data_IF_118640483919
#
_entry.id   IF_118640483919
#
_cell.length_a   1.000
_cell.length_b   1.000
_cell.length_c   1.000
_cell.angle_alpha   90.00
_cell.angle_beta   90.00
_cell.angle_gamma   90.00
#
_symmetry.space_group_name_H-M   'P 1'
#
loop_
_entity.id
_entity.type
_entity.pdbx_description
1 polymer ?
#
# COMPACT_ATOMS: atom_id res chain seq x y z
N UNK A 1 39.56 -66.20 -25.67
CA UNK A 1 39.26 -66.55 -26.67
C UNK A 1 37.85 -65.65 -27.28
N UNK A 2 37.32 -65.63 -28.08
CA UNK A 2 36.09 -65.40 -29.05
C UNK A 2 34.66 -65.25 -28.78
N UNK A 3 33.38 -64.43 -29.22
CA UNK A 3 33.58 -63.87 -30.55
C UNK A 3 32.08 -63.01 -30.50
N UNK A 4 32.15 -62.16 -31.44
CA UNK A 4 30.86 -60.89 -31.90
C UNK A 4 30.05 -61.75 -32.45
N UNK A 5 28.48 -61.55 -32.55
CA UNK A 5 27.87 -61.04 -33.14
C UNK A 5 26.80 -59.96 -33.09
N UNK A 6 26.79 -59.06 -34.10
CA UNK A 6 25.54 -58.38 -33.66
C UNK A 6 24.32 -58.65 -35.13
N UNK A 7 23.13 -58.13 -34.76
CA UNK A 7 21.64 -58.35 -35.74
C UNK A 7 21.51 -56.97 -35.43
N UNK A 8 21.83 -56.23 -36.49
CA UNK A 8 20.61 -54.66 -36.68
C UNK A 8 19.08 -55.24 -37.88
N UNK A 9 18.03 -54.61 -37.67
CA UNK A 9 17.23 -54.36 -38.75
C UNK A 9 16.08 -52.93 -38.35
N UNK A 10 16.41 -52.05 -39.12
CA UNK A 10 15.93 -51.30 -40.00
C UNK A 10 14.74 -51.35 -40.80
N UNK A 11 14.64 -50.63 -40.75
CA UNK A 11 12.80 -50.39 -41.87
C UNK A 11 13.09 -48.71 -42.27
N UNK A 12 12.83 -48.67 -43.70
CA UNK A 12 13.42 -47.90 -44.75
C UNK A 12 11.85 -46.78 -44.82
N UNK A 13 11.91 -45.85 -45.06
CA UNK A 13 11.47 -44.96 -45.83
C UNK A 13 10.57 -44.79 -47.13
N UNK A 14 9.76 -43.87 -47.68
CA UNK A 14 10.76 -42.91 -48.28
C UNK A 14 10.30 -41.41 -48.18
N UNK A 15 10.52 -40.71 -48.81
CA UNK A 15 10.43 -39.17 -49.16
C UNK A 15 9.34 -39.22 -50.18
N UNK A 16 8.38 -38.47 -50.50
CA UNK A 16 7.89 -38.20 -52.29
C UNK A 16 7.43 -36.39 -51.98
N UNK A 17 7.87 -35.89 -53.30
CA UNK A 17 8.24 -34.18 -53.24
C UNK A 17 6.71 -34.08 -54.36
N UNK A 18 6.95 -32.86 -54.78
CA UNK A 18 5.78 -32.29 -55.58
C UNK A 18 4.21 -32.58 -55.57
N UNK A 19 3.02 -31.85 -55.42
CA UNK A 19 3.10 -30.50 -56.84
C UNK A 19 2.50 -29.63 -56.63
N UNK A 20 2.39 -28.21 -56.61
CA UNK A 20 1.24 -26.94 -57.36
C UNK A 20 0.11 -27.53 -58.01
N UNK A 21 -0.89 -26.80 -57.24
CA UNK A 21 -2.10 -25.97 -57.83
C UNK A 21 -3.44 -26.24 -57.19
N UNK A 22 -3.60 -24.55 -56.08
CA UNK A 22 -5.16 -24.44 -56.71
C UNK A 22 -5.37 -23.34 -55.76
N UNK A 23 -5.13 -21.76 -56.18
CA UNK A 23 -6.25 -20.97 -55.97
C UNK A 23 -6.62 -20.65 -55.44
N UNK A 24 -6.42 -19.17 -54.45
CA UNK A 24 -6.71 -17.75 -55.70
C UNK A 24 -8.10 -17.07 -54.83
N UNK A 25 -8.21 -16.41 -54.03
CA UNK A 25 -9.12 -15.27 -53.67
C UNK A 25 -8.69 -14.52 -52.47
N UNK A 26 -8.63 -13.49 -52.24
CA UNK A 26 -8.63 -12.00 -53.01
C UNK A 26 -8.26 -10.45 -52.57
N UNK A 27 -7.96 -9.91 -53.63
CA UNK A 27 -7.35 -8.22 -53.07
C UNK A 27 -8.43 -7.34 -52.59
N UNK A 28 -8.53 -6.76 -51.88
CA UNK A 28 -9.38 -5.70 -51.74
C UNK A 28 -8.90 -4.78 -50.50
N UNK A 29 -8.67 -3.70 -50.46
CA UNK A 29 -8.26 -2.20 -49.60
C UNK A 29 -8.47 -2.15 -48.42
N UNK A 30 -8.09 -0.61 -48.22
CA UNK A 30 -7.64 -0.26 -46.65
C UNK A 30 -5.93 -0.55 -45.73
N UNK A 31 -5.16 0.19 -46.25
CA UNK A 31 -5.12 1.72 -46.21
C UNK A 31 -5.80 2.52 -45.40
N UNK A 32 -6.06 2.07 -43.86
CA UNK A 32 -6.19 2.48 -42.70
C UNK A 32 -5.76 2.53 -41.31
N UNK A 33 -4.16 2.65 -41.92
CA UNK A 33 -3.28 2.39 -40.61
C UNK A 33 -3.11 3.66 -39.68
N UNK A 34 -3.95 4.95 -40.15
CA UNK A 34 -3.44 5.79 -39.00
C UNK A 34 -5.00 5.91 -38.23
N UNK A 35 -4.28 6.14 -36.73
CA UNK A 35 -5.48 6.31 -35.78
C UNK A 35 -5.09 4.72 -35.07
N UNK A 36 -4.68 4.44 -33.82
CA UNK A 36 -4.50 5.30 -32.79
C UNK A 36 -3.00 5.02 -32.13
N UNK A 37 -2.12 5.80 -31.68
CA UNK A 37 -1.15 6.16 -31.23
C UNK A 37 -2.12 6.50 -29.49
N UNK A 38 -1.54 5.44 -28.66
CA UNK A 38 -2.34 5.73 -27.13
C UNK A 38 -1.90 7.26 -26.91
N UNK A 39 -3.26 7.96 -26.60
CA UNK A 39 -3.30 8.74 -25.68
C UNK A 39 -2.18 9.19 -24.53
N UNK A 40 -1.08 9.52 -24.48
CA UNK A 40 -0.64 9.43 -23.22
C UNK A 40 -0.95 9.66 -22.20
N UNK A 41 -1.32 8.31 -21.27
CA UNK A 41 -1.93 8.83 -20.01
C UNK A 41 -1.22 9.28 -19.30
N UNK A 42 -2.30 10.83 -18.78
CA UNK A 42 -1.77 12.04 -18.24
C UNK A 42 -1.00 11.32 -16.98
N UNK A 43 0.71 10.85 -16.71
CA UNK A 43 0.85 11.22 -15.68
C UNK A 43 0.29 12.01 -15.00
N UNK A 44 -0.54 11.57 -13.50
CA UNK A 44 -0.89 12.57 -12.72
C UNK A 44 0.49 14.18 -12.60
N UNK A 45 0.16 14.67 -12.90
CA UNK A 45 1.12 16.26 -12.88
C UNK A 45 1.42 16.22 -11.26
N UNK A 46 2.68 15.88 -10.99
CA UNK A 46 2.42 15.89 -9.33
C UNK A 46 3.19 17.73 -8.93
N UNK A 47 1.69 18.06 -8.90
CA UNK A 47 1.19 19.29 -8.83
C UNK A 47 2.28 19.75 -7.57
N UNK A 48 2.97 20.78 -7.07
CA UNK A 48 3.65 21.23 -6.04
C UNK A 48 2.96 21.29 -4.93
N UNK A 49 2.87 20.80 -3.74
CA UNK A 49 2.37 21.37 -2.64
C UNK A 49 1.64 22.72 -2.53
N UNK A 50 0.54 22.51 -1.92
CA UNK A 50 -0.12 23.88 -1.68
C UNK A 50 0.37 24.15 -0.34
N UNK A 51 0.23 25.79 0.09
CA UNK A 51 0.78 26.16 1.01
C UNK A 51 -0.45 25.53 2.85
N UNK A 52 -1.67 25.02 2.35
CA UNK A 52 -2.34 24.39 3.49
C UNK A 52 -1.52 23.06 3.39
N UNK A 53 -0.88 22.20 2.29
CA UNK A 53 -0.57 21.01 2.64
C UNK A 53 0.46 20.98 3.47
N UNK A 54 1.61 22.19 3.38
CA UNK A 54 2.46 22.37 4.05
C UNK A 54 2.42 22.69 5.55
N UNK A 55 1.43 23.04 5.61
CA UNK A 55 1.01 23.36 7.34
C UNK A 55 0.08 22.22 7.83
N UNK A 56 -0.69 21.63 7.23
CA UNK A 56 -1.01 20.07 7.85
C UNK A 56 -0.21 19.21 7.91
N UNK A 57 0.93 18.73 7.45
CA UNK A 57 1.67 18.48 7.64
C UNK A 57 2.91 18.31 9.12
N UNK A 58 3.30 19.81 9.51
CA UNK A 58 3.61 20.38 10.61
C UNK A 58 2.50 19.95 12.03
N UNK A 59 1.16 19.72 11.81
CA UNK A 59 -0.02 19.74 12.45
C UNK A 59 0.09 18.15 12.52
N UNK A 60 -0.15 17.41 11.61
CA UNK A 60 -0.25 15.91 11.31
C UNK A 60 0.65 15.03 12.24
N UNK A 61 2.22 15.50 11.70
CA UNK A 61 3.41 15.06 12.10
C UNK A 61 3.45 15.69 14.07
N UNK A 62 3.01 16.16 14.54
CA UNK A 62 2.68 16.87 16.19
C UNK A 62 1.97 15.49 16.70
N UNK A 63 0.64 15.50 16.12
CA UNK A 63 -0.23 14.46 16.44
C UNK A 63 0.15 13.20 16.58
N UNK A 64 0.77 12.61 15.12
CA UNK A 64 1.34 11.51 14.99
C UNK A 64 2.39 11.27 16.36
N UNK A 65 3.59 12.12 16.42
CA UNK A 65 5.19 11.78 17.12
C UNK A 65 4.12 11.94 18.30
N UNK A 66 3.93 13.13 18.36
CA UNK A 66 3.75 14.05 19.74
C UNK A 66 2.66 13.02 20.97
N UNK A 67 1.85 13.18 20.36
CA UNK A 67 0.35 12.43 20.94
C UNK A 67 0.47 10.81 20.65
N UNK A 68 0.87 10.56 19.55
CA UNK A 68 0.87 9.13 19.72
C UNK A 68 -0.53 8.79 18.95
N UNK A 69 -1.31 9.69 17.92
CA UNK A 69 -2.52 9.77 18.42
C UNK A 69 -2.93 8.10 17.96
N UNK A 70 -2.61 7.21 16.90
CA UNK A 70 -2.74 6.19 16.46
C UNK A 70 -2.82 5.13 17.83
N UNK A 71 -2.53 5.35 18.63
CA UNK A 71 -2.66 4.37 19.83
C UNK A 71 -3.28 5.07 21.16
N UNK A 72 -3.30 6.16 20.90
CA UNK A 72 -3.83 7.22 22.59
C UNK A 72 -5.01 7.87 21.65
N UNK A 73 -5.55 8.18 20.49
CA UNK A 73 -6.62 8.66 19.71
C UNK A 73 -6.64 10.23 20.50
N UNK A 74 -5.52 10.58 21.11
CA UNK A 74 -5.33 12.18 20.95
C UNK A 74 -4.70 13.02 19.63
N UNK A 75 -5.98 13.19 18.94
CA UNK A 75 -5.47 13.86 17.52
C UNK A 75 -6.08 15.25 17.98
N UNK A 76 -5.71 16.38 17.02
CA UNK A 76 -6.35 17.84 17.39
C UNK A 76 -7.41 17.81 16.08
N UNK A 77 -9.02 17.59 16.95
CA UNK A 77 -9.82 17.51 15.87
C UNK A 77 -10.12 18.31 15.08
N UNK A 78 -10.16 19.84 15.65
CA UNK A 78 -10.35 20.65 14.31
C UNK A 78 -8.84 20.67 13.14
N UNK A 79 -7.72 19.95 13.14
CA UNK A 79 -7.73 19.79 12.17
C UNK A 79 -7.96 18.42 10.63
N UNK A 80 -9.47 17.79 11.25
CA UNK A 80 -9.80 17.05 10.45
C UNK A 80 -11.50 17.83 10.04
N UNK A 81 -11.98 17.59 8.96
CA UNK A 81 -13.57 17.96 9.03
C UNK A 81 -14.25 17.19 9.43
N UNK A 82 -15.48 17.71 10.27
CA UNK A 82 -16.62 16.81 10.92
C UNK A 82 -16.95 15.09 10.79
N UNK A 83 -17.02 15.23 9.08
CA UNK A 83 -17.71 14.07 8.61
C UNK A 83 -16.24 13.04 7.79
N UNK A 84 -14.67 13.34 7.92
CA UNK A 84 -13.73 13.12 7.85
C UNK A 84 -14.00 11.38 7.76
N UNK A 85 -13.52 10.94 6.74
CA UNK A 85 -13.53 9.41 6.73
C UNK A 85 -12.15 8.48 6.73
N UNK A 86 -12.19 7.72 7.79
CA UNK A 86 -11.10 7.05 8.34
C UNK A 86 -11.26 5.59 7.88
N UNK A 87 -10.41 4.78 6.94
CA UNK A 87 -10.44 4.09 6.38
C UNK A 87 -9.31 3.11 7.17
N UNK A 88 -8.95 2.00 7.60
CA UNK A 88 -7.73 0.95 7.40
C UNK A 88 -8.46 -0.17 6.19
N UNK A 89 -7.48 -1.08 6.52
CA UNK A 89 -7.74 -2.19 6.01
C UNK A 89 -9.17 -3.36 6.20
N UNK A 90 -9.13 -2.92 7.57
CA UNK A 90 -10.80 -4.01 7.85
C UNK A 90 -12.05 -3.02 8.08
N UNK A 91 -11.82 -1.85 8.22
CA UNK A 91 -12.98 -0.75 8.91
C UNK A 91 -12.61 0.18 8.17
N UNK A 92 -14.49 0.99 7.96
CA UNK A 92 -14.41 2.36 7.65
C UNK A 92 -14.95 3.40 8.49
N UNK A 93 -14.99 4.00 8.84
CA UNK A 93 -15.59 5.37 10.28
C UNK A 93 -15.59 6.35 9.59
N UNK A 94 -16.94 7.21 9.78
CA UNK A 94 -17.03 8.88 9.47
C UNK A 94 -17.03 9.22 10.24
N UNK A 95 -16.17 10.03 11.03
CA UNK A 95 -16.06 11.25 11.55
C UNK A 95 -15.42 11.12 12.95
N UNK A 96 -14.54 12.37 13.29
CA UNK A 96 -13.80 11.83 14.25
C UNK A 96 -13.85 11.47 15.74
N UNK A 97 -15.19 11.79 16.07
CA UNK A 97 -15.08 11.30 17.97
C UNK A 97 -15.74 9.62 17.44
N UNK A 98 -16.09 9.37 16.48
CA UNK A 98 -16.39 7.55 16.15
C UNK A 98 -15.03 6.99 16.24
N UNK A 99 -13.90 7.30 15.65
CA UNK A 99 -12.58 7.06 15.13
C UNK A 99 -12.18 7.03 16.71
N UNK A 100 -11.95 8.52 17.12
CA UNK A 100 -11.00 8.50 18.34
C UNK A 100 -11.49 7.43 19.54
N UNK A 101 -12.59 7.07 19.77
CA UNK A 101 -13.16 5.87 20.36
C UNK A 101 -12.88 4.69 19.88
N UNK A 102 -12.96 4.43 19.18
CA UNK A 102 -12.28 3.02 18.54
C UNK A 102 -10.73 2.70 19.11
N UNK A 103 -10.14 3.62 18.85
CA UNK A 103 -8.92 3.78 19.28
C UNK A 103 -8.73 3.24 21.02
N UNK A 104 -8.97 4.49 21.58
CA UNK A 104 -9.24 4.56 23.00
C UNK A 104 -9.43 3.06 23.56
N UNK A 105 -10.86 2.45 22.88
CA UNK A 105 -11.09 1.07 23.34
C UNK A 105 -10.01 -0.05 23.02
N UNK A 106 -9.60 0.26 21.64
CA UNK A 106 -8.67 -1.16 20.69
C UNK A 106 -7.14 -1.24 21.59
N UNK A 107 -6.33 0.38 21.88
CA UNK A 107 -5.10 0.70 21.98
C UNK A 107 -4.56 0.21 23.87
N UNK A 108 -3.55 -0.17 24.47
CA UNK A 108 -3.14 0.22 25.48
C UNK A 108 -2.08 1.11 25.25
N UNK A 109 -2.38 2.46 25.58
CA UNK A 109 -1.40 3.93 25.23
C UNK A 109 0.04 3.30 26.24
N UNK A 110 0.35 2.82 27.51
CA UNK A 110 1.22 2.31 28.14
C UNK A 110 2.53 1.55 27.32
N UNK A 111 1.54 0.70 26.16
CA UNK A 111 2.88 -0.20 25.94
C UNK A 111 2.70 -0.63 24.07
N UNK A 112 2.04 0.51 23.58
CA UNK A 112 1.67 0.69 22.29
C UNK A 112 2.74 2.53 21.69
N UNK A 113 2.82 1.65 20.52
CA UNK A 113 3.81 3.37 19.81
C UNK A 113 3.56 3.28 18.12
N UNK A 114 3.29 4.52 17.74
CA UNK A 114 3.77 4.51 16.59
C UNK A 114 4.35 5.54 16.14
N UNK A 115 4.96 4.84 15.52
CA UNK A 115 6.90 5.83 14.75
C UNK A 115 6.99 6.12 13.65
N UNK A 116 7.17 7.49 13.48
CA UNK A 116 6.89 8.29 12.38
C UNK A 116 8.31 7.74 11.28
N UNK A 117 8.31 7.35 10.05
CA UNK A 117 8.95 7.20 9.43
C UNK A 117 9.47 7.88 8.23
N UNK A 118 8.24 8.58 7.88
CA UNK A 118 8.78 9.69 6.93
C UNK A 118 7.15 10.40 7.05
N UNK A 119 7.17 11.33 6.27
CA UNK A 119 5.92 12.93 6.04
C UNK A 119 6.69 13.65 4.99
N UNK A 120 5.34 13.54 3.97
CA UNK A 120 5.69 14.48 2.77
C UNK A 120 4.22 14.81 2.31
N UNK A 121 4.38 16.28 1.86
CA UNK A 121 2.88 16.67 0.74
C UNK A 121 3.40 16.12 -0.32
N UNK A 122 2.98 15.07 -1.65
CA UNK A 122 2.84 14.92 -2.54
C UNK A 122 2.25 15.48 -3.70
N UNK A 123 1.08 16.45 -3.53
CA UNK A 123 0.38 17.01 -4.30
C UNK A 123 -0.48 17.79 -3.39
N UNK A 124 -0.99 18.97 -4.06
CA UNK A 124 -1.81 20.40 -3.29
C UNK A 124 -2.81 20.07 -2.20
N UNK A 125 -3.22 18.98 -2.45
CA UNK A 125 -4.36 18.37 -1.04
C UNK A 125 -4.05 17.26 -0.47
N UNK A 126 -2.76 16.41 -0.25
CA UNK A 126 -2.37 15.12 -0.43
C UNK A 126 -0.72 15.03 0.72
N UNK A 127 -1.01 14.68 1.51
CA UNK A 127 -0.19 14.76 2.72
C UNK A 127 -0.19 12.69 2.76
N UNK A 128 1.27 11.94 2.74
CA UNK A 128 1.48 10.76 3.19
C UNK A 128 2.71 10.69 4.06
N UNK A 129 2.49 9.79 4.71
CA UNK A 129 2.96 9.39 6.51
C UNK A 129 3.52 7.89 5.88
N UNK A 130 4.26 7.29 6.10
CA UNK A 130 5.07 6.14 6.28
C UNK A 130 5.40 5.85 8.04
N UNK A 131 4.79 4.86 8.46
CA UNK A 131 4.76 4.43 9.84
C UNK A 131 5.22 3.19 9.95
N UNK A 132 5.57 2.89 11.48
CA UNK A 132 5.59 1.51 12.36
C UNK A 132 5.08 1.93 13.43
N UNK A 133 4.08 0.46 13.27
CA UNK A 133 3.31 0.40 14.76
C UNK A 133 3.14 -0.98 15.58
N UNK A 134 3.42 -0.63 16.62
CA UNK A 134 3.72 -2.16 17.71
C UNK A 134 3.09 -1.83 19.25
N UNK A 135 2.95 -2.53 19.19
CA UNK A 135 2.27 -2.33 21.52
C UNK A 135 1.05 -3.84 21.63
N UNK A 136 0.35 -3.11 22.73
CA UNK A 136 -0.92 -3.99 22.98
C UNK A 136 -2.15 -3.83 22.86
N UNK A 137 -3.02 -4.54 22.66
CA UNK A 137 -4.40 -4.31 22.80
C UNK A 137 -4.98 -4.35 24.50
N UNK A 138 -6.16 -3.57 24.59
CA UNK A 138 -6.19 -3.82 25.87
C UNK A 138 -7.73 -4.83 25.94
N UNK A 139 -7.67 -5.69 25.22
CA UNK A 139 -8.63 -6.57 25.22
C UNK A 139 -7.58 -7.88 25.20
N UNK A 140 -7.37 -8.54 26.75
CA UNK A 140 -6.70 -9.74 27.05
C UNK A 140 -5.09 -9.41 26.96
N UNK A 141 -4.72 -8.29 26.68
CA UNK A 141 -3.27 -7.58 26.96
C UNK A 141 -2.68 -8.58 25.55
N UNK A 142 -3.38 -8.41 24.33
CA UNK A 142 -2.56 -9.65 23.39
C UNK A 142 -1.50 -8.43 22.56
N UNK A 143 -0.40 -9.21 21.95
CA UNK A 143 0.53 -8.24 21.94
C UNK A 143 0.39 -8.06 20.51
N UNK A 144 0.28 -7.03 19.80
CA UNK A 144 0.90 -6.60 18.22
C UNK A 144 2.08 -6.71 18.14
N UNK A 145 2.25 -7.34 16.67
CA UNK A 145 4.02 -7.94 16.04
C UNK A 145 4.07 -6.38 15.45
N UNK A 146 5.21 -6.12 15.78
CA UNK A 146 5.41 -4.83 14.84
C UNK A 146 5.55 -4.93 13.41
N UNK A 147 4.55 -3.92 12.85
CA UNK A 147 4.35 -3.90 11.31
C UNK A 147 4.73 -2.34 10.72
N UNK A 148 4.45 -2.51 9.58
CA UNK A 148 4.70 -1.02 8.45
C UNK A 148 3.12 -0.52 8.05
N UNK A 149 3.24 0.96 7.65
CA UNK A 149 2.23 1.03 6.83
C UNK A 149 2.20 2.53 6.46
N UNK A 150 1.79 3.40 5.81
CA UNK A 150 0.83 4.48 5.24
C UNK A 150 -0.05 4.87 5.21
N UNK A 151 -0.18 6.18 5.40
CA UNK A 151 -1.20 6.50 5.71
C UNK A 151 -1.25 7.84 4.52
N UNK A 152 -2.54 7.99 3.58
CA UNK A 152 -3.00 9.14 2.70
C UNK A 152 -4.02 10.28 3.45
N UNK A 153 -3.61 11.57 3.86
CA UNK A 153 -4.29 12.14 3.76
C UNK A 153 -4.83 13.08 2.50
N UNK A 154 -6.00 12.89 2.85
CA UNK A 154 -6.47 13.92 1.48
C UNK A 154 -6.86 15.51 2.19
N UNK A 155 -6.85 16.69 1.65
CA UNK A 155 -6.97 17.58 2.11
C UNK A 155 -8.36 18.54 1.72
N UNK A 156 -9.09 19.35 2.04
CA UNK A 156 -10.11 20.39 1.35
C UNK A 156 -8.85 21.74 0.69
N UNK A 157 -10.04 22.14 0.68
CA UNK A 157 -9.28 23.47 -0.15
C UNK A 157 -8.75 24.42 1.27
N UNK A 158 -9.50 24.22 2.44
CA UNK A 158 -9.57 25.47 3.73
C UNK A 158 -8.18 24.29 4.23
N UNK A 159 -7.61 23.14 4.03
CA UNK A 159 -6.90 22.83 4.83
C UNK A 159 -6.87 21.45 5.55
N UNK A 160 -8.75 21.26 5.95
CA UNK A 160 -8.65 20.19 6.91
C UNK A 160 -8.63 19.26 6.11
N UNK A 161 -8.46 17.98 6.90
CA UNK A 161 -8.20 16.25 6.68
C UNK A 161 -9.75 15.87 6.38
N UNK A 162 -9.95 15.43 4.88
CA UNK A 162 -11.55 14.57 4.58
C UNK A 162 -11.73 13.45 4.83
N UNK A 163 -10.25 12.72 4.23
CA UNK A 163 -9.81 11.32 4.24
C UNK A 163 -8.47 11.00 5.00
N UNK A 164 -8.70 10.18 5.53
CA UNK A 164 -7.41 9.37 5.91
C UNK A 164 -7.57 8.12 6.02
N UNK A 165 -6.61 7.45 4.88
CA UNK A 165 -6.77 6.23 4.52
C UNK A 165 -5.63 5.42 4.89
N UNK A 166 -5.48 4.24 5.27
CA UNK A 166 -4.22 3.16 5.34
C UNK A 166 -4.20 2.39 4.67
N UNK A 167 -3.13 1.45 4.22
CA UNK A 167 -2.55 0.41 3.57
C UNK A 167 -1.61 -0.22 4.84
N UNK A 168 -1.53 -1.46 5.01
CA UNK A 168 -0.82 -2.09 6.50
C UNK A 168 0.48 -2.91 5.28
N UNK A 169 1.46 -3.22 5.58
CA UNK A 169 2.32 -3.86 4.37
C UNK A 169 2.26 -5.13 4.93
N UNK A 170 1.46 -5.70 5.76
CA UNK A 170 1.00 -7.06 6.62
C UNK A 170 -0.26 -7.20 5.94
N UNK A 171 -0.74 -8.68 5.79
CA UNK A 171 -2.01 -8.69 5.38
C UNK A 171 -2.64 -8.73 6.75
N UNK A 172 -4.32 -8.35 6.60
CA UNK A 172 -5.17 -8.31 7.69
C UNK A 172 -4.90 -9.47 8.85
N UNK A 173 -4.83 -10.81 7.85
CA UNK A 173 -4.89 -11.89 8.26
C UNK A 173 -3.86 -12.13 9.41
N UNK A 174 -2.78 -11.83 8.93
CA UNK A 174 -1.67 -12.11 9.86
C UNK A 174 -1.92 -10.38 10.56
N UNK A 175 -2.25 -9.34 10.94
CA UNK A 175 -2.64 -8.67 11.79
C UNK A 175 -2.83 -9.09 12.85
N UNK A 176 -4.04 -10.07 12.77
CA UNK A 176 -5.16 -10.86 13.67
C UNK A 176 -4.83 -12.00 14.29
N UNK A 177 -4.10 -12.69 13.28
CA UNK A 177 -3.33 -14.05 13.80
C UNK A 177 -1.95 -14.09 14.30
N UNK A 178 -1.24 -13.17 14.44
CA UNK A 178 -0.30 -13.07 15.12
C UNK A 178 -0.06 -12.32 16.55
N UNK A 179 -1.66 -11.70 16.59
CA UNK A 179 -1.63 -11.05 18.03
C UNK A 179 -1.80 -12.45 18.69
N UNK A 180 -2.30 -13.99 18.54
CA UNK A 180 -2.33 -14.84 19.29
C UNK A 180 -0.73 -16.09 19.08
N UNK A 181 -0.65 -15.90 18.08
CA UNK A 181 0.38 -16.86 17.61
C UNK A 181 1.85 -15.81 17.02
N UNK A 182 2.60 -15.27 17.77
CA UNK A 182 3.63 -14.87 17.59
C UNK A 182 4.80 -15.01 16.03
N UNK A 183 4.87 -16.11 16.16
CA UNK A 183 5.42 -16.95 15.12
C UNK A 183 4.60 -16.61 13.77
N UNK A 184 3.16 -16.63 13.57
CA UNK A 184 2.86 -16.62 11.92
C UNK A 184 3.15 -15.30 11.77
N UNK A 185 2.76 -15.27 10.48
CA UNK A 185 2.67 -14.44 9.42
C UNK A 185 4.22 -13.65 8.82
N UNK A 186 4.26 -12.44 8.46
CA UNK A 186 5.58 -11.88 8.24
C UNK A 186 5.98 -11.21 9.35
N UNK A 187 7.92 -11.45 9.37
CA UNK A 187 8.56 -10.95 10.24
C UNK A 187 8.28 -9.80 10.70
N UNK A 188 9.12 -9.54 12.46
CA UNK A 188 8.32 -8.21 12.84
C UNK A 188 9.04 -6.87 12.67
N UNK A 189 8.72 -5.55 12.14
CA UNK A 189 9.46 -4.70 11.48
C UNK A 189 10.44 -4.37 12.11
N UNK A 190 11.23 -3.93 11.54
CA UNK A 190 12.49 -3.51 12.35
C UNK A 190 12.23 -1.81 12.60
N UNK A 191 12.95 -1.82 14.22
CA UNK A 191 12.57 -0.53 15.02
C UNK A 191 13.18 0.59 13.98
N UNK A 192 12.20 2.26 13.94
CA UNK A 192 12.38 2.91 13.46
C UNK A 192 13.33 4.09 14.14
N UNK A 193 14.23 4.45 13.60
CA UNK A 193 15.66 5.74 14.31
C UNK A 193 14.82 6.56 15.48
N UNK A 194 15.06 7.10 15.91
CA UNK A 194 14.45 9.04 16.45
C UNK A 194 14.59 9.58 15.43
N UNK A 195 13.55 9.83 15.48
CA UNK A 195 13.16 11.53 14.42
C UNK A 195 13.60 12.54 15.25
N UNK A 196 15.38 13.46 14.80
CA UNK A 196 16.08 14.34 15.59
C UNK A 196 14.95 15.55 15.30
N UNK A 197 15.37 16.10 16.53
CA UNK A 197 14.36 17.38 16.43
C UNK A 197 14.86 18.29 15.60
N UNK A 198 14.22 18.40 14.64
CA UNK A 198 14.76 19.87 13.66
C UNK A 198 14.93 21.06 14.09
N UNK A 199 16.35 21.40 14.14
CA UNK A 199 16.75 22.22 14.26
C UNK A 199 16.08 23.84 13.72
N UNK A 200 15.33 24.67 14.34
CA UNK A 200 14.78 25.66 13.29
C UNK A 200 16.09 27.10 13.20
#
# INVERSE_FOLDING_TARGET
>A
MHKRHLHLRCLKLPAMCLTRRQQLASIAAALVYLEVLPRPTTAAEESAPSSSALKAIDAIRRDFVERQYYVTGNLTPQLFAPDCVFKDPTVEVVGVEPYVRALQALFDPSTSRADLISIRATAPSTVVLRWRLEGSLKLAGLKIKPYTGTTVYTLSDDGKVIRHEETWDISTVDAFVSTFFPGFGAPPAPPVPPVLPTTV
#
